data_IF_968538117501
#
_entry.id   IF_968538117501
#
_cell.length_a   1.000
_cell.length_b   1.000
_cell.length_c   1.000
_cell.angle_alpha   90.00
_cell.angle_beta   90.00
_cell.angle_gamma   90.00
#
_symmetry.space_group_name_H-M   'P 1'
#
loop_
_entity.id
_entity.type
_entity.pdbx_description
1 polymer ?
#
# COMPACT_ATOMS: atom_id res chain seq x y z
N UNK A 1 -6.99 20.31 -16.46
CA UNK A 1 -5.62 21.02 -15.34
C UNK A 1 -6.12 19.57 -14.16
N UNK A 2 -4.17 19.18 -13.33
CA UNK A 2 -5.06 18.67 -12.15
C UNK A 2 -5.52 18.52 -11.50
N UNK A 3 -6.40 19.51 -10.80
CA UNK A 3 -7.25 20.17 -10.27
C UNK A 3 -8.67 19.53 -10.48
N UNK A 4 -8.73 19.72 -11.90
CA UNK A 4 -10.26 19.35 -12.34
C UNK A 4 -10.34 18.05 -12.39
N UNK A 5 -9.13 16.93 -12.77
CA UNK A 5 -9.08 15.83 -12.66
C UNK A 5 -9.24 15.28 -11.44
N UNK A 6 -8.58 15.98 -10.42
CA UNK A 6 -8.37 15.21 -8.96
C UNK A 6 -10.14 15.11 -8.52
N UNK A 7 -10.72 16.61 -8.92
CA UNK A 7 -12.17 16.92 -8.57
C UNK A 7 -12.94 15.92 -8.99
N UNK A 8 -12.75 15.65 -10.10
CA UNK A 8 -13.25 14.34 -11.06
C UNK A 8 -13.54 13.14 -10.33
N UNK A 9 -11.79 12.51 -9.93
CA UNK A 9 -11.86 11.30 -9.14
C UNK A 9 -12.48 11.45 -7.61
N UNK A 10 -12.52 12.49 -7.04
CA UNK A 10 -13.12 12.39 -5.92
C UNK A 10 -14.50 12.41 -6.14
N UNK A 11 -15.18 13.19 -6.82
CA UNK A 11 -16.38 12.70 -7.39
C UNK A 11 -16.97 11.31 -7.11
N UNK A 12 -16.33 10.48 -7.43
CA UNK A 12 -16.35 9.10 -7.84
C UNK A 12 -16.12 7.92 -6.55
N UNK A 13 -16.81 7.74 -5.80
CA UNK A 13 -17.21 6.85 -4.23
C UNK A 13 -16.47 5.60 -5.26
N UNK A 14 -15.66 4.87 -4.33
CA UNK A 14 -14.65 3.55 -5.06
C UNK A 14 -14.25 3.02 -3.39
N UNK A 15 -15.08 2.81 -2.82
CA UNK A 15 -14.56 1.19 -1.87
C UNK A 15 -14.10 0.41 -2.24
N UNK A 16 -13.75 -0.16 -1.12
CA UNK A 16 -12.28 -1.62 -1.82
C UNK A 16 -13.83 -2.85 -1.87
N UNK A 17 -14.89 -3.01 -1.23
CA UNK A 17 -16.13 -3.68 -1.31
C UNK A 17 -17.25 -3.16 -2.26
N UNK A 18 -16.92 -2.37 -3.23
CA UNK A 18 -18.25 -1.76 -3.77
C UNK A 18 -17.19 -2.09 -5.62
N UNK A 19 -16.98 -3.41 -6.15
CA UNK A 19 -16.69 -3.29 -7.12
C UNK A 19 -17.36 -3.06 -8.39
N UNK A 20 -18.29 -3.01 -8.05
CA UNK A 20 -19.33 -2.23 -9.36
C UNK A 20 -18.68 -0.67 -9.57
N UNK A 21 -18.76 0.27 -8.48
CA UNK A 21 -18.63 1.35 -8.17
C UNK A 21 -16.81 1.90 -8.95
N UNK A 22 -16.18 0.99 -8.43
CA UNK A 22 -14.56 0.40 -8.38
C UNK A 22 -13.96 0.16 -10.18
N UNK A 23 -15.30 -0.46 -10.34
CA UNK A 23 -14.99 -0.71 -11.93
C UNK A 23 -15.27 0.48 -12.70
N UNK A 24 -16.03 1.46 -12.28
CA UNK A 24 -17.14 2.32 -13.23
C UNK A 24 -15.78 3.37 -12.71
N UNK A 25 -15.25 3.47 -12.09
CA UNK A 25 -14.02 4.75 -11.82
C UNK A 25 -12.93 4.29 -13.16
N UNK A 26 -12.89 3.25 -12.99
CA UNK A 26 -11.86 2.40 -14.00
C UNK A 26 -12.04 2.54 -15.33
N UNK A 27 -13.03 2.60 -15.69
CA UNK A 27 -13.75 2.86 -17.15
C UNK A 27 -13.46 4.13 -17.51
N UNK A 28 -14.08 5.14 -16.90
CA UNK A 28 -13.82 6.39 -17.09
C UNK A 28 -12.34 7.08 -17.24
N UNK A 29 -11.40 6.52 -16.43
CA UNK A 29 -9.79 6.53 -16.52
C UNK A 29 -9.57 5.92 -17.72
N UNK A 30 -9.94 4.60 -17.76
CA UNK A 30 -9.79 3.49 -19.04
C UNK A 30 -10.11 5.02 -20.45
N UNK A 31 -11.26 5.65 -20.25
CA UNK A 31 -11.76 6.64 -21.56
C UNK A 31 -11.12 7.44 -21.93
N UNK A 32 -10.21 8.34 -20.59
CA UNK A 32 -9.51 9.29 -20.87
C UNK A 32 -8.02 9.07 -20.81
N UNK A 33 -7.44 7.86 -20.62
CA UNK A 33 -6.39 7.85 -20.86
C UNK A 33 -6.20 7.07 -22.52
N UNK A 34 -7.06 7.15 -22.73
CA UNK A 34 -7.07 6.56 -24.67
C UNK A 34 -7.42 7.43 -25.54
N UNK A 35 -8.04 8.75 -24.89
CA UNK A 35 -8.39 10.17 -25.49
C UNK A 35 -7.16 10.68 -25.66
N UNK A 36 -6.57 10.59 -24.54
CA UNK A 36 -4.61 10.85 -24.65
C UNK A 36 -3.74 10.26 -25.08
N UNK A 37 -4.32 9.82 -25.78
CA UNK A 37 -3.40 8.62 -26.94
C UNK A 37 -2.98 7.43 -26.43
N UNK A 38 -3.34 7.11 -25.10
CA UNK A 38 -2.33 5.81 -24.54
C UNK A 38 -3.11 4.32 -25.39
N UNK A 39 -2.67 3.62 -24.74
CA UNK A 39 -3.12 2.45 -25.29
C UNK A 39 -3.87 1.85 -23.73
N UNK A 40 -5.14 1.94 -23.36
CA UNK A 40 -5.71 1.57 -22.25
C UNK A 40 -7.05 0.65 -22.04
N UNK A 41 -6.78 -0.33 -21.09
CA UNK A 41 -7.82 -1.21 -20.85
C UNK A 41 -8.52 -1.57 -19.63
N UNK A 42 -9.54 -1.82 -19.54
CA UNK A 42 -9.58 -2.50 -17.45
C UNK A 42 -9.29 -3.71 -17.48
N UNK A 43 -8.61 -3.94 -16.37
CA UNK A 43 -8.50 -5.72 -16.41
C UNK A 43 -9.15 -6.62 -14.91
N UNK A 44 -10.22 -7.11 -15.17
CA UNK A 44 -10.52 -7.74 -14.64
C UNK A 44 -10.14 -8.27 -13.27
N UNK A 45 -10.33 -7.95 -11.73
CA UNK A 45 -9.78 -8.53 -11.11
C UNK A 45 -10.78 -8.76 -10.09
N UNK A 46 -11.08 -10.32 -9.51
CA UNK A 46 -12.34 -10.92 -8.87
C UNK A 46 -12.35 -10.78 -8.14
N UNK A 47 -13.68 -10.13 -7.49
CA UNK A 47 -14.63 -9.82 -6.23
C UNK A 47 -13.96 -8.39 -6.08
N UNK A 48 -13.51 -7.79 -7.02
CA UNK A 48 -12.99 -6.19 -6.06
C UNK A 48 -12.60 -5.37 -6.93
N UNK A 49 -13.74 -5.60 -8.55
CA UNK A 49 -13.60 -4.82 -9.90
C UNK A 49 -12.54 -4.40 -10.82
N UNK A 50 -12.59 -3.66 -11.74
CA UNK A 50 -11.38 -3.86 -12.61
C UNK A 50 -10.07 -3.10 -12.30
N UNK A 51 -8.93 -3.17 -12.71
CA UNK A 51 -7.62 -2.71 -12.63
C UNK A 51 -7.68 -1.71 -13.82
N UNK A 52 -6.39 -0.56 -13.92
CA UNK A 52 -6.65 -0.14 -15.12
C UNK A 52 -4.92 -0.46 -15.39
N UNK A 53 -5.25 -0.76 -16.62
CA UNK A 53 -3.55 -0.51 -17.16
C UNK A 53 -3.38 0.48 -18.40
N UNK A 54 -2.60 0.97 -18.66
CA UNK A 54 -2.25 1.69 -19.82
C UNK A 54 -0.81 1.65 -20.00
N UNK A 55 -0.44 2.17 -21.52
CA UNK A 55 0.64 2.53 -21.74
C UNK A 55 1.11 3.44 -23.32
N UNK A 56 2.23 3.96 -23.41
CA UNK A 56 2.41 4.66 -24.58
C UNK A 56 3.11 3.37 -24.98
N UNK A 57 3.07 2.53 -26.56
CA UNK A 57 3.82 1.94 -26.93
C UNK A 57 5.09 2.50 -27.72
N UNK A 58 6.10 2.79 -27.67
CA UNK A 58 7.42 2.87 -28.10
C UNK A 58 7.89 2.08 -28.66
N UNK A 59 7.66 2.01 -30.36
CA UNK A 59 8.44 1.29 -31.25
C UNK A 59 10.09 0.30 -30.69
N UNK A 60 10.65 -0.56 -30.90
CA UNK A 60 11.86 -0.70 -30.54
C UNK A 60 12.42 -0.95 -29.04
N UNK A 61 11.72 -0.18 -27.80
CA UNK A 61 11.96 -0.04 -26.46
C UNK A 61 11.08 -1.22 -25.96
N UNK A 62 11.79 -1.60 -25.03
CA UNK A 62 11.67 -2.49 -23.92
C UNK A 62 11.38 -2.23 -22.80
N UNK A 63 11.45 -2.08 -21.20
CA UNK A 63 11.32 -1.43 -20.54
C UNK A 63 11.00 -0.34 -20.44
N UNK A 64 11.45 0.79 -19.56
CA UNK A 64 10.76 2.00 -19.27
C UNK A 64 10.54 2.16 -17.88
N UNK A 65 9.39 2.99 -17.82
CA UNK A 65 9.05 3.69 -16.46
C UNK A 65 7.32 2.93 -16.35
N UNK A 66 6.84 2.03 -15.36
CA UNK A 66 5.71 1.46 -14.57
C UNK A 66 5.25 2.85 -13.38
N UNK A 67 4.22 3.80 -13.61
CA UNK A 67 3.49 4.27 -12.63
C UNK A 67 2.50 3.37 -11.86
N UNK A 68 2.30 3.32 -10.59
CA UNK A 68 1.48 2.55 -9.93
C UNK A 68 1.05 3.37 -8.87
N UNK A 69 -0.55 2.93 -8.77
CA UNK A 69 -1.28 3.29 -7.66
C UNK A 69 -2.53 2.95 -7.39
N UNK A 70 -3.79 2.81 -6.58
CA UNK A 70 -5.18 2.48 -6.38
C UNK A 70 -6.05 3.40 -6.91
N UNK A 71 -7.17 2.63 -7.00
CA UNK A 71 -8.77 3.31 -7.51
C UNK A 71 -9.54 2.99 -6.24
N UNK A 72 -9.34 2.52 -5.41
CA UNK A 72 -9.90 2.26 -4.26
C UNK A 72 -10.08 3.01 -2.96
N UNK A 73 -11.07 3.47 -1.80
CA UNK A 73 -10.77 3.89 -0.52
C UNK A 73 -11.02 3.26 0.32
N UNK A 74 -11.04 3.57 1.42
CA UNK A 74 -11.26 3.26 3.06
C UNK A 74 -13.07 3.54 3.14
N UNK A 75 -13.72 4.61 2.35
CA UNK A 75 -14.50 5.41 2.58
C UNK A 75 -16.04 4.87 2.26
N UNK A 76 -17.07 4.75 3.21
CA UNK A 76 -17.86 3.97 2.56
C UNK A 76 -18.81 4.95 1.74
N UNK A 77 -19.26 4.04 1.12
CA UNK A 77 -21.04 4.85 0.00
C UNK A 77 -21.37 5.68 0.97
N UNK A 78 -21.92 7.72 0.36
CA UNK A 78 -22.28 8.14 0.93
C UNK A 78 -21.22 9.56 1.47
N UNK A 79 -19.92 9.11 1.76
CA UNK A 79 -19.30 9.99 2.08
C UNK A 79 -18.86 11.05 1.82
N UNK A 80 -19.33 11.37 0.41
CA UNK A 80 -19.42 12.48 -0.55
C UNK A 80 -20.11 13.45 -0.38
N UNK A 81 -21.28 12.64 0.18
CA UNK A 81 -22.83 13.74 0.46
C UNK A 81 -22.14 14.21 1.69
N UNK A 82 -21.34 13.45 3.00
CA UNK A 82 -20.95 14.48 3.93
C UNK A 82 -20.24 15.27 4.21
N UNK A 83 -19.04 15.35 3.19
CA UNK A 83 -17.69 15.96 3.22
C UNK A 83 -17.37 15.75 1.22
N UNK A 84 -18.12 16.98 0.53
CA UNK A 84 -17.99 16.64 -0.54
C UNK A 84 -16.25 17.56 -1.13
N UNK A 85 -16.05 17.11 -2.03
CA UNK A 85 -14.40 18.10 -2.52
C UNK A 85 -15.16 19.05 -2.37
N UNK A 86 -13.87 19.99 -1.33
CA UNK A 86 -14.16 21.53 -1.49
C UNK A 86 -12.36 22.05 -1.64
N UNK A 87 -12.22 23.23 -2.29
CA UNK A 87 -11.43 23.63 -2.12
C UNK A 87 -10.97 24.79 -1.71
N UNK A 88 -10.02 25.36 -0.86
CA UNK A 88 -9.59 26.56 0.12
C UNK A 88 -8.25 27.11 -0.11
N UNK A 89 -8.32 28.17 -1.12
CA UNK A 89 -7.42 28.11 -2.00
C UNK A 89 -6.30 27.33 -2.34
N UNK A 90 -5.26 26.80 -2.44
CA UNK A 90 -4.78 26.09 -2.91
C UNK A 90 -4.64 24.62 -1.96
N UNK A 91 -5.59 24.59 -0.87
CA UNK A 91 -5.68 23.27 -0.47
C UNK A 91 -7.19 22.41 -0.84
N UNK A 92 -7.16 21.08 -1.36
CA UNK A 92 -8.09 20.40 -1.30
C UNK A 92 -8.48 19.66 -0.43
N UNK A 93 -9.61 19.36 -0.28
CA UNK A 93 -10.32 18.34 0.46
C UNK A 93 -11.36 17.55 0.50
N UNK A 94 -11.38 16.14 0.35
CA UNK A 94 -12.34 15.25 0.44
C UNK A 94 -12.04 13.31 0.61
N UNK A 95 -13.27 12.62 0.50
CA UNK A 95 -12.69 11.40 0.86
C UNK A 95 -12.08 11.00 -0.47
N UNK A 96 -10.88 10.32 -0.24
CA UNK A 96 -9.62 9.95 -0.82
C UNK A 96 -9.02 11.10 -1.68
N UNK A 97 -8.61 12.53 -1.41
CA UNK A 97 -8.10 13.21 -2.40
C UNK A 97 -7.08 12.91 -1.81
N UNK A 98 -6.52 12.65 -0.97
CA UNK A 98 -4.88 12.40 -0.45
C UNK A 98 -4.52 10.73 -1.07
N UNK A 99 -4.92 10.01 0.08
CA UNK A 99 -4.88 8.60 -0.70
C UNK A 99 -5.78 7.61 -1.42
N UNK A 100 -5.53 7.75 -2.66
CA UNK A 100 -4.42 8.39 -3.52
C UNK A 100 -5.00 9.12 -4.64
N UNK A 101 -5.88 9.49 -4.42
CA UNK A 101 -6.84 10.09 -6.14
C UNK A 101 -5.95 11.49 -6.47
N UNK A 102 -5.19 11.94 -5.67
CA UNK A 102 -4.31 12.91 -5.86
C UNK A 102 -3.35 12.55 -6.69
N UNK A 103 -2.89 11.17 -6.80
CA UNK A 103 -1.69 10.51 -7.29
C UNK A 103 -2.10 10.18 -8.73
N UNK A 104 -3.40 9.89 -8.85
CA UNK A 104 -4.16 9.56 -9.98
C UNK A 104 -4.05 10.55 -10.89
N UNK A 105 -4.88 11.68 -10.30
CA UNK A 105 -4.18 13.04 -11.07
C UNK A 105 -3.36 13.67 -11.64
N UNK A 106 -1.91 13.04 -10.79
CA UNK A 106 -0.72 12.78 -11.20
C UNK A 106 -0.46 12.67 -12.53
N UNK A 107 -0.90 11.39 -12.59
CA UNK A 107 -0.71 10.36 -13.45
C UNK A 107 -1.38 10.73 -14.93
N UNK A 108 -2.59 10.96 -14.70
CA UNK A 108 -3.81 11.79 -15.82
C UNK A 108 -2.57 12.56 -16.61
N UNK A 109 -2.43 13.80 -15.60
CA UNK A 109 -1.64 14.92 -16.46
C UNK A 109 -0.50 14.59 -16.79
N UNK A 110 0.60 13.33 -16.79
CA UNK A 110 1.48 13.11 -17.08
C UNK A 110 0.78 12.68 -18.70
N UNK A 111 -0.07 11.38 -18.43
CA UNK A 111 -0.42 10.77 -20.16
C UNK A 111 -1.19 12.31 -21.18
N UNK A 112 -1.42 12.97 -20.25
CA UNK A 112 -2.01 14.39 -21.39
C UNK A 112 -0.90 14.80 -22.10
N UNK A 113 0.26 15.41 -20.73
CA UNK A 113 1.28 15.99 -21.55
C UNK A 113 2.40 14.96 -22.50
N UNK A 114 2.55 13.90 -22.14
CA UNK A 114 2.97 13.23 -23.13
C UNK A 114 2.14 12.61 -24.12
N UNK A 115 1.40 12.56 -24.23
CA UNK A 115 -0.28 12.29 -25.49
C UNK A 115 0.51 13.36 -26.13
N UNK A 116 0.65 14.50 -26.18
CA UNK A 116 0.53 15.13 -26.96
C UNK A 116 2.06 15.60 -27.72
N UNK A 117 2.89 14.85 -26.85
CA UNK A 117 4.17 15.07 -27.20
C UNK A 117 4.53 14.34 -28.55
N UNK A 118 5.51 14.37 -29.50
CA UNK A 118 6.28 14.04 -30.32
C UNK A 118 7.46 12.96 -29.75
N UNK A 119 7.84 13.14 -28.51
CA UNK A 119 8.59 12.56 -27.92
C UNK A 119 8.17 11.62 -27.04
N UNK A 120 7.83 10.48 -26.96
CA UNK A 120 6.87 10.04 -25.74
C UNK A 120 8.06 9.17 -24.74
N UNK A 121 8.12 9.05 -23.55
CA UNK A 121 8.77 7.95 -23.36
C UNK A 121 8.02 6.51 -23.33
N UNK A 122 9.24 5.30 -22.68
CA UNK A 122 8.12 4.33 -22.16
C UNK A 122 7.66 4.25 -20.76
N UNK A 123 6.52 4.79 -21.33
CA UNK A 123 5.95 4.67 -19.76
C UNK A 123 4.27 4.04 -20.05
N UNK A 124 4.26 3.41 -18.79
CA UNK A 124 2.84 2.24 -18.67
C UNK A 124 2.90 3.37 -17.12
N UNK A 125 1.37 2.57 -17.27
CA UNK A 125 0.56 2.80 -15.54
C UNK A 125 -0.46 1.85 -15.14
N UNK A 126 -0.45 1.52 -14.26
CA UNK A 126 -1.09 0.38 -13.01
C UNK A 126 -2.09 0.79 -11.97
N UNK A 127 -3.19 0.87 -11.97
CA UNK A 127 -4.36 1.24 -10.93
C UNK A 127 -4.55 -0.02 -10.54
N UNK A 128 -4.44 -0.50 -8.94
CA UNK A 128 -4.84 -1.70 -8.35
C UNK A 128 -6.52 -1.06 -8.51
N UNK A 129 -7.37 -2.36 -8.41
CA UNK A 129 -8.62 -2.04 -7.47
C UNK A 129 -9.05 -2.69 -6.50
N UNK A 130 -7.81 -2.69 -5.48
CA UNK A 130 -8.28 -3.24 -3.97
C UNK A 130 -6.90 -3.45 -2.93
N UNK A 131 -5.99 -2.37 -3.13
CA UNK A 131 -4.82 -2.07 -2.24
C UNK A 131 -5.15 -1.42 -1.01
N UNK A 132 -6.17 -1.01 -0.41
CA UNK A 132 -6.18 -1.00 0.76
C UNK A 132 -7.34 -2.44 1.47
N UNK A 133 -7.30 -3.27 0.62
CA UNK A 133 -8.07 -4.64 0.71
C UNK A 133 -6.93 -5.35 0.84
N UNK A 134 -5.27 -4.91 0.54
CA UNK A 134 -4.27 -5.72 0.39
C UNK A 134 -3.72 -6.54 -0.77
N UNK A 135 -4.16 -6.15 -1.79
CA UNK A 135 -3.80 -6.19 -3.35
C UNK A 135 -4.23 -7.65 -3.86
N UNK A 136 -5.33 -8.32 -3.12
CA UNK A 136 -5.23 -10.04 -2.94
C UNK A 136 -6.01 -10.72 -4.66
N UNK A 137 -6.21 -9.38 -5.74
CA UNK A 137 -6.72 -9.98 -7.00
C UNK A 137 -6.11 -9.27 -7.97
N UNK A 138 -5.64 -8.17 -7.84
CA UNK A 138 -4.71 -7.37 -8.44
C UNK A 138 -2.94 -7.75 -8.41
N UNK A 139 -2.54 -8.46 -7.15
CA UNK A 139 -1.09 -8.35 -7.30
C UNK A 139 -0.45 -9.07 -8.34
N UNK A 140 -0.81 -10.48 -9.14
CA UNK A 140 -0.20 -11.47 -9.74
C UNK A 140 -0.21 -10.23 -11.16
N UNK A 141 -0.94 -9.41 -11.65
CA UNK A 141 -1.17 -8.97 -12.78
C UNK A 141 -0.29 -7.82 -12.19
N UNK A 142 -0.14 -7.01 -11.38
CA UNK A 142 0.89 -5.80 -11.41
C UNK A 142 2.57 -6.17 -11.16
N UNK A 143 2.59 -7.66 -10.34
CA UNK A 143 4.05 -7.95 -10.16
C UNK A 143 4.56 -8.08 -12.10
N UNK A 144 3.48 -9.46 -12.65
CA UNK A 144 4.19 -9.49 -13.62
C UNK A 144 4.18 -8.27 -14.97
N UNK A 145 3.15 -7.15 -14.66
CA UNK A 145 3.63 -5.96 -15.14
C UNK A 145 5.29 -5.28 -14.55
N UNK A 146 5.35 -4.91 -13.35
CA UNK A 146 6.53 -4.79 -12.95
C UNK A 146 8.06 -4.97 -13.29
N UNK A 147 7.53 -6.67 -13.68
CA UNK A 147 9.03 -7.39 -14.35
C UNK A 147 8.92 -7.02 -15.74
N UNK A 148 8.28 -6.28 -16.03
CA UNK A 148 8.49 -5.82 -17.49
C UNK A 148 9.10 -4.70 -17.80
N UNK A 149 9.49 -4.01 -17.09
CA UNK A 149 10.03 -2.49 -16.78
C UNK A 149 11.58 -2.63 -15.87
N UNK A 150 11.92 -1.47 -16.20
CA UNK A 150 13.35 -0.90 -15.77
C UNK A 150 13.16 -0.60 -14.21
N UNK A 151 12.21 0.12 -13.78
CA UNK A 151 11.83 0.83 -12.39
C UNK A 151 9.92 0.96 -12.55
N UNK A 152 9.93 0.97 -11.52
CA UNK A 152 8.49 1.32 -10.77
C UNK A 152 8.44 2.62 -10.04
N UNK A 153 7.34 3.83 -10.26
CA UNK A 153 7.09 5.20 -9.40
C UNK A 153 5.91 4.85 -8.85
N UNK A 154 6.09 4.59 -7.69
CA UNK A 154 4.75 4.66 -7.00
C UNK A 154 3.72 5.98 -6.43
N UNK A 155 2.51 6.32 -6.82
CA UNK A 155 1.84 7.31 -6.63
C UNK A 155 1.34 7.72 -5.56
N UNK A 156 1.74 6.52 -4.67
CA UNK A 156 1.09 7.05 -2.98
C UNK A 156 1.31 8.28 -2.80
N UNK A 157 0.50 9.02 -1.40
CA UNK A 157 1.17 9.97 -1.19
C UNK A 157 2.47 10.57 -0.43
N UNK A 158 2.98 11.69 -0.63
CA UNK A 158 4.39 11.79 0.26
C UNK A 158 4.30 11.70 1.57
N UNK A 159 5.49 11.42 1.71
CA UNK A 159 5.61 11.61 3.78
C UNK A 159 5.87 13.09 3.91
N UNK A 160 5.45 14.19 4.04
CA UNK A 160 5.46 15.45 4.10
C UNK A 160 6.74 15.85 2.97
N UNK A 161 5.88 15.43 1.60
CA UNK A 161 6.79 15.98 0.76
C UNK A 161 7.85 15.21 0.26
N UNK A 162 8.68 14.24 1.06
CA UNK A 162 9.70 13.73 1.25
C UNK A 162 9.27 12.08 0.19
N UNK A 163 10.00 11.58 -0.32
CA UNK A 163 10.05 10.29 -1.52
C UNK A 163 10.24 9.20 -0.57
N UNK A 164 9.70 8.16 -0.54
CA UNK A 164 9.38 6.72 0.65
C UNK A 164 10.20 5.86 -0.11
N UNK A 165 11.41 5.75 0.10
CA UNK A 165 12.67 4.99 -0.19
C UNK A 165 12.72 3.45 0.76
N UNK A 166 11.88 3.02 1.79
CA UNK A 166 11.43 1.90 2.28
C UNK A 166 10.56 2.01 2.71
N UNK A 167 10.01 0.56 2.63
CA UNK A 167 8.49 0.61 3.69
C UNK A 167 8.60 -0.73 4.36
N UNK A 168 8.30 -0.81 5.50
CA UNK A 168 8.36 -2.38 6.15
C UNK A 168 6.97 -2.93 5.98
N UNK A 169 7.79 -4.55 5.56
CA UNK A 169 6.72 -5.62 4.95
C UNK A 169 5.32 -5.65 6.58
N UNK A 170 4.79 -6.17 5.86
CA UNK A 170 3.53 -6.50 7.11
C UNK A 170 3.53 -7.65 7.22
N UNK A 171 2.66 -8.67 7.92
CA UNK A 171 2.08 -9.61 8.67
C UNK A 171 0.42 -9.53 9.26
N UNK A 172 -0.27 -10.19 9.25
CA UNK A 172 -1.56 -10.46 9.73
C UNK A 172 -1.35 -12.44 10.74
N UNK A 173 -1.01 -12.04 11.41
CA UNK A 173 -1.12 -13.65 12.48
C UNK A 173 -2.01 -13.85 13.30
N UNK A 174 -2.99 -14.73 12.97
CA UNK A 174 -4.37 -15.22 14.17
C UNK A 174 -3.75 -16.20 14.56
N UNK A 175 -3.50 -16.44 15.74
CA UNK A 175 -3.79 -17.73 17.07
C UNK A 175 -5.05 -18.32 17.93
N UNK A 176 -5.06 -19.65 17.29
CA UNK A 176 -5.96 -20.19 17.88
C UNK A 176 -5.73 -20.98 19.09
N UNK A 177 -6.07 -21.16 20.66
CA UNK A 177 -5.67 -21.76 21.59
C UNK A 177 -6.96 -22.78 21.42
N UNK A 178 -7.00 -23.92 21.83
CA UNK A 178 -7.74 -24.78 22.19
C UNK A 178 -7.23 -26.11 23.31
N UNK A 179 -7.65 -25.87 24.31
CA UNK A 179 -8.00 -26.54 25.44
C UNK A 179 -9.21 -27.51 26.12
N UNK A 180 -9.20 -27.41 27.66
CA UNK A 180 -10.12 -28.22 27.66
C UNK A 180 -10.96 -27.60 29.05
N UNK A 181 -12.18 -27.44 28.97
CA UNK A 181 -12.94 -26.92 30.52
C UNK A 181 -12.92 -27.94 31.47
N UNK A 182 -12.89 -26.92 32.67
CA UNK A 182 -13.36 -27.64 34.06
C UNK A 182 -13.74 -26.95 34.85
N UNK A 183 -14.35 -27.47 36.08
CA UNK A 183 -14.80 -26.77 37.19
C UNK A 183 -13.27 -25.76 37.84
N UNK A 184 -13.25 -24.44 38.03
CA UNK A 184 -12.44 -23.88 38.09
C UNK A 184 -11.95 -23.86 39.41
N UNK A 185 -12.70 -24.07 40.37
CA UNK A 185 -12.34 -24.42 41.79
C UNK A 185 -12.73 -26.29 42.43
N UNK A 186 -13.49 -26.61 41.33
CA UNK A 186 -13.10 -28.40 41.75
C UNK A 186 -12.38 -29.30 41.46
N UNK A 187 -12.54 -28.90 40.27
CA UNK A 187 -11.30 -29.93 38.96
C UNK A 187 -10.31 -29.09 38.18
N UNK A 188 -9.77 -28.00 38.80
CA UNK A 188 -9.02 -27.35 37.79
C UNK A 188 -7.96 -27.62 37.13
N UNK A 189 -7.46 -28.92 37.72
CA UNK A 189 -6.37 -29.93 36.95
C UNK A 189 -6.81 -31.06 36.10
N UNK A 190 -8.15 -31.20 35.73
CA UNK A 190 -8.76 -31.83 34.70
C UNK A 190 -9.06 -30.61 33.38
N UNK A 191 -8.58 -29.46 33.64
CA UNK A 191 -9.16 -28.58 32.37
C UNK A 191 -7.36 -28.13 31.90
N UNK A 192 -7.03 -27.28 31.00
CA UNK A 192 -6.28 -27.05 29.93
C UNK A 192 -6.46 -26.13 29.61
N UNK A 193 -5.90 -23.99 30.29
CA UNK A 193 -6.58 -23.39 29.90
C UNK A 193 -5.74 -22.54 28.42
N UNK A 194 -7.01 -22.31 27.71
CA UNK A 194 -6.58 -21.96 26.46
C UNK A 194 -6.14 -20.27 27.02
N UNK A 195 -6.44 -19.77 27.72
CA UNK A 195 -6.12 -18.35 28.61
C UNK A 195 -4.76 -17.99 28.75
N UNK A 196 -4.42 -18.94 29.60
CA UNK A 196 -3.59 -18.88 29.85
C UNK A 196 -1.86 -19.71 29.17
N UNK A 197 -2.47 -20.20 28.11
CA UNK A 197 -1.86 -20.43 27.10
C UNK A 197 -1.33 -18.93 25.96
N UNK A 198 -2.59 -18.36 25.81
CA UNK A 198 -2.59 -16.95 25.13
C UNK A 198 -1.78 -16.39 25.66
N UNK A 199 -2.21 -15.97 26.88
CA UNK A 199 -0.94 -15.29 27.84
C UNK A 199 0.62 -15.38 27.48
N UNK A 200 0.79 -16.75 27.91
CA UNK A 200 2.21 -17.12 27.62
C UNK A 200 2.83 -16.61 26.35
N UNK A 201 2.15 -17.03 25.06
CA UNK A 201 2.40 -16.57 23.77
C UNK A 201 2.57 -15.25 23.66
N UNK A 202 1.30 -14.58 23.95
CA UNK A 202 1.71 -12.60 24.39
C UNK A 202 3.25 -12.48 24.85
N UNK A 203 3.06 -13.26 25.76
CA UNK A 203 4.71 -12.86 26.57
C UNK A 203 6.09 -13.72 25.72
N UNK A 204 5.69 -14.48 25.28
CA UNK A 204 7.03 -14.82 23.54
C UNK A 204 7.30 -13.90 22.91
N UNK A 205 6.11 -13.45 22.34
CA UNK A 205 6.29 -12.30 21.28
C UNK A 205 6.86 -11.12 21.71
N UNK A 206 7.41 -10.89 22.93
CA UNK A 206 8.53 -10.01 23.03
C UNK A 206 9.71 -10.50 23.15
N UNK A 207 9.59 -11.57 22.93
CA UNK A 207 11.25 -11.98 22.64
C UNK A 207 11.17 -12.16 20.96
N UNK A 208 10.10 -12.56 20.16
CA UNK A 208 10.46 -12.64 18.81
C UNK A 208 10.33 -11.15 18.73
N UNK A 209 9.94 -9.81 19.05
CA UNK A 209 10.14 -8.41 18.60
C UNK A 209 11.59 -7.97 18.30
N UNK A 210 11.87 -7.32 17.26
CA UNK A 210 13.41 -6.69 17.97
C UNK A 210 13.33 -5.25 17.47
N UNK A 211 13.20 -4.51 18.49
CA UNK A 211 12.95 -2.89 18.50
C UNK A 211 14.36 -2.42 18.12
N UNK A 212 15.34 -2.91 18.46
CA UNK A 212 16.43 -2.11 17.71
C UNK A 212 16.69 -2.58 16.10
N UNK A 213 16.28 -3.73 15.28
CA UNK A 213 16.07 -3.78 14.14
C UNK A 213 14.66 -3.04 13.67
N UNK A 214 13.61 -2.64 14.18
CA UNK A 214 12.76 -1.91 14.54
C UNK A 214 11.42 -2.76 13.65
N UNK A 215 12.26 -4.05 13.78
CA UNK A 215 10.92 -5.05 13.80
C UNK A 215 9.97 -5.16 15.66
N UNK A 216 8.68 -5.18 14.67
CA UNK A 216 7.35 -5.46 15.80
C UNK A 216 6.34 -6.06 15.35
N UNK A 217 5.98 -6.78 16.47
CA UNK A 217 4.98 -8.14 16.54
C UNK A 217 4.20 -7.80 17.86
N UNK A 218 3.15 -7.04 17.59
CA UNK A 218 2.37 -6.71 18.14
C UNK A 218 0.95 -6.94 18.65
N UNK A 219 0.19 -7.74 19.17
CA UNK A 219 -1.04 -8.37 20.04
C UNK A 219 -2.12 -7.31 19.57
N UNK A 220 -2.58 -7.16 18.97
CA UNK A 220 -3.88 -5.96 18.65
C UNK A 220 -5.53 -6.72 19.06
N UNK A 221 -5.96 -7.52 18.82
CA UNK A 221 -6.92 -8.47 19.11
C UNK A 221 -7.08 -9.47 20.20
N UNK A 222 -7.82 -9.43 21.04
CA UNK A 222 -7.45 -10.75 22.14
C UNK A 222 -8.96 -11.52 22.86
N UNK A 223 -9.35 -12.69 22.55
CA UNK A 223 -10.71 -12.73 23.02
C UNK A 223 -10.26 -14.48 24.20
N UNK A 224 -11.17 -14.74 25.34
CA UNK A 224 -11.16 -16.02 25.49
C UNK A 224 -12.05 -16.08 26.59
N UNK A 225 -12.38 -17.01 26.98
CA UNK A 225 -13.62 -17.31 28.07
C UNK A 225 -14.62 -17.06 28.05
N UNK A 226 -15.39 -16.93 29.10
CA UNK A 226 -16.96 -16.62 28.80
C UNK A 226 -17.57 -16.73 30.13
N UNK A 227 -16.87 -17.83 30.73
CA UNK A 227 -17.78 -17.69 32.37
C UNK A 227 -16.79 -17.85 33.35
N UNK A 228 -16.94 -17.28 34.99
CA UNK A 228 -16.31 -16.75 35.99
C UNK A 228 -15.64 -18.26 36.28
N UNK A 229 -16.52 -19.27 36.38
CA UNK A 229 -15.94 -20.64 37.18
C UNK A 229 -16.11 -21.49 36.54
N UNK A 230 -15.08 -21.52 35.31
CA UNK A 230 -15.14 -22.53 33.94
C UNK A 230 -13.75 -22.14 33.49
N UNK A 231 -12.64 -23.00 33.49
CA UNK A 231 -11.58 -22.99 32.67
C UNK A 231 -11.55 -22.81 31.36
N UNK A 232 -10.82 -21.63 30.86
CA UNK A 232 -11.23 -21.11 29.33
C UNK A 232 -10.87 -22.32 28.36
N UNK A 233 -11.35 -22.96 27.28
CA UNK A 233 -11.00 -23.92 26.44
C UNK A 233 -10.89 -23.13 25.15
N UNK A 234 -11.07 -22.28 25.61
CA UNK A 234 -11.01 -21.24 23.87
C UNK A 234 -10.04 -20.20 23.95
N UNK A 235 -8.99 -19.53 23.42
CA UNK A 235 -9.24 -18.14 23.02
C UNK A 235 -8.44 -17.98 21.60
N UNK A 236 -8.59 -16.70 21.09
CA UNK A 236 -8.21 -16.08 20.04
C UNK A 236 -7.07 -15.31 20.18
N UNK A 237 -6.13 -14.73 19.52
CA UNK A 237 -4.93 -13.59 19.34
C UNK A 237 -4.80 -13.37 17.75
N UNK A 238 -5.02 -11.92 17.68
CA UNK A 238 -4.69 -11.41 16.58
C UNK A 238 -3.15 -10.53 16.63
N UNK A 239 -2.81 -10.35 15.94
CA UNK A 239 -1.29 -9.66 15.78
C UNK A 239 -0.84 -9.24 14.67
N UNK A 240 -0.72 -7.90 14.77
CA UNK A 240 0.33 -6.92 13.66
C UNK A 240 1.51 -7.52 13.80
N UNK A 241 2.25 -7.80 12.98
CA UNK A 241 3.59 -7.72 12.27
C UNK A 241 4.23 -7.23 11.31
N UNK A 242 5.72 -6.02 11.73
CA UNK A 242 6.19 -4.92 10.35
C UNK A 242 7.41 -5.23 10.58
N UNK A 243 8.10 -5.52 9.51
CA UNK A 243 9.62 -5.58 9.42
C UNK A 243 10.06 -4.97 8.17
N UNK A 244 11.39 -4.56 8.36
CA UNK A 244 12.03 -3.84 7.56
C UNK A 244 12.89 -4.27 6.31
N UNK A 245 13.33 -5.91 6.77
CA UNK A 245 13.90 -6.90 5.79
C UNK A 245 13.06 -7.77 5.54
N UNK A 246 13.83 -8.72 4.34
CA UNK A 246 13.44 -9.55 4.57
C UNK A 246 13.59 -11.40 5.51
N UNK A 247 15.08 -10.48 5.70
CA UNK A 247 15.42 -11.71 6.52
C UNK A 247 14.97 -11.47 8.08
N UNK A 248 14.34 -10.41 8.06
CA UNK A 248 13.27 -10.53 9.75
C UNK A 248 12.43 -11.05 9.22
N UNK A 249 11.58 -10.72 8.22
CA UNK A 249 10.61 -11.93 7.87
C UNK A 249 10.69 -13.22 7.93
N UNK A 250 11.27 -13.58 7.37
CA UNK A 250 12.17 -14.91 7.63
C UNK A 250 12.13 -15.27 9.76
N UNK A 251 13.24 -14.45 9.88
CA UNK A 251 13.03 -14.88 11.57
C UNK A 251 11.82 -14.68 12.09
N UNK A 252 11.03 -14.22 11.94
CA UNK A 252 9.77 -13.57 12.77
C UNK A 252 8.88 -15.12 12.68
N UNK A 253 9.07 -15.45 11.02
CA UNK A 253 8.14 -16.59 10.84
C UNK A 253 8.14 -17.84 11.40
N UNK A 254 9.70 -17.95 11.36
CA UNK A 254 10.88 -19.27 11.94
C UNK A 254 10.65 -19.15 13.68
N UNK A 255 10.35 -18.11 14.11
CA UNK A 255 10.03 -17.64 15.47
C UNK A 255 8.91 -18.37 15.84
N UNK A 256 7.61 -17.77 14.78
CA UNK A 256 6.66 -17.98 15.38
C UNK A 256 6.06 -19.52 15.24
N UNK A 257 6.76 -19.91 14.18
CA UNK A 257 6.40 -21.62 13.92
C UNK A 257 7.21 -22.34 14.99
N UNK A 258 8.42 -22.02 15.69
CA UNK A 258 9.18 -23.16 16.72
C UNK A 258 8.26 -22.77 17.95
N UNK A 259 7.09 -21.97 18.06
CA UNK A 259 6.47 -21.84 19.10
C UNK A 259 6.22 -23.40 19.81
N UNK A 260 6.20 -23.74 21.04
CA UNK A 260 5.72 -24.77 21.67
C UNK A 260 4.73 -24.76 22.60
N UNK A 261 3.41 -25.02 23.40
CA UNK A 261 2.83 -24.74 24.09
C UNK A 261 3.38 -24.88 25.73
N UNK A 262 3.54 -24.37 26.42
CA UNK A 262 3.87 -25.10 28.09
C UNK A 262 2.88 -25.80 28.70
N UNK A 263 1.66 -25.94 28.22
CA UNK A 263 0.57 -27.02 28.50
C UNK A 263 -0.03 -28.06 27.61
N UNK A 264 0.91 -28.90 27.53
CA UNK A 264 0.96 -30.03 26.51
C UNK A 264 -0.60 -30.47 26.20
N UNK A 265 -1.80 -30.03 26.89
CA UNK A 265 -3.41 -29.97 26.58
C UNK A 265 -3.52 -28.95 26.71
N UNK A 266 -2.95 -28.05 26.04
CA UNK A 266 -3.03 -26.84 24.86
C UNK A 266 -3.00 -27.00 23.57
N UNK A 267 -3.93 -27.44 22.53
CA UNK A 267 -3.63 -27.16 21.12
C UNK A 267 -3.13 -25.89 20.56
N UNK A 268 -2.57 -25.53 20.06
CA UNK A 268 -2.08 -24.04 19.25
C UNK A 268 -1.75 -24.03 17.71
N UNK A 269 -2.67 -23.40 16.93
CA UNK A 269 -2.47 -23.22 15.44
C UNK A 269 -2.52 -21.43 15.43
N UNK A 270 -1.21 -21.92 14.56
CA UNK A 270 -0.98 -20.43 13.89
C UNK A 270 -1.48 -20.36 12.55
N UNK A 271 -1.88 -19.08 11.97
CA UNK A 271 -2.16 -18.58 10.54
C UNK A 271 -1.25 -17.14 10.70
N UNK A 272 -0.03 -17.40 10.10
CA UNK A 272 0.92 -16.11 9.51
C UNK A 272 0.69 -15.74 8.42
N UNK A 273 0.27 -15.14 8.06
CA UNK A 273 0.00 -14.28 6.75
C UNK A 273 0.93 -12.88 6.65
N UNK A 274 1.58 -12.91 5.76
CA UNK A 274 2.41 -11.81 5.46
C UNK A 274 2.85 -11.58 3.90
N UNK A 275 1.35 -10.99 3.62
CA UNK A 275 1.14 -10.41 2.41
C UNK A 275 1.49 -9.42 1.43
N UNK A 276 2.94 -8.50 2.41
CA UNK A 276 3.45 -7.34 1.73
C UNK A 276 4.49 -7.19 2.72
N UNK A 277 5.84 -8.27 1.58
CA UNK A 277 7.10 -8.22 1.58
C UNK A 277 7.47 -7.00 2.33
N UNK A 278 8.65 -6.77 2.55
CA UNK A 278 9.29 -5.08 2.87
C UNK A 278 9.42 -4.86 1.41
N UNK A 279 9.82 -3.18 1.56
CA UNK A 279 10.31 -2.94 0.16
C UNK A 279 11.66 -2.67 0.95
N UNK A 280 12.58 -3.05 0.88
CA UNK A 280 14.53 -2.27 0.96
C UNK A 280 14.86 -1.92 0.02
N UNK A 281 15.46 -0.28 0.76
CA UNK A 281 16.28 0.18 0.37
C UNK A 281 17.66 -0.59 -0.31
N UNK A 282 17.65 -0.66 -1.73
CA UNK A 282 18.49 -1.46 -2.66
C UNK A 282 19.42 -0.58 -2.92
N UNK A 283 20.65 -0.87 -3.43
CA UNK A 283 21.80 0.53 -4.67
C UNK A 283 20.72 0.67 -5.28
N UNK A 284 20.17 -0.07 -6.58
CA UNK A 284 19.23 0.40 -7.08
C UNK A 284 18.25 1.41 -6.99
N UNK A 285 17.18 0.96 -6.22
CA UNK A 285 15.90 1.81 -5.37
C UNK A 285 16.74 3.22 -5.59
N UNK A 286 18.36 3.15 -4.51
CA UNK A 286 19.06 4.30 -3.70
C UNK A 286 19.42 5.26 -5.14
N UNK A 287 19.87 4.56 -6.40
CA UNK A 287 20.18 5.23 -7.44
C UNK A 287 18.85 5.66 -8.38
N UNK A 288 17.82 5.06 -8.39
CA UNK A 288 16.73 5.88 -8.61
C UNK A 288 16.27 6.78 -8.09
N UNK A 289 16.23 6.73 -6.94
CA UNK A 289 16.30 7.97 -6.08
C UNK A 289 16.97 9.51 -6.18
N UNK A 290 18.35 8.95 -6.14
CA UNK A 290 19.24 9.72 -6.35
C UNK A 290 19.34 11.02 -7.28
N UNK A 291 18.72 10.40 -8.41
CA UNK A 291 18.56 10.66 -9.69
C UNK A 291 17.46 11.53 -9.55
N UNK A 292 16.43 11.01 -9.23
CA UNK A 292 15.34 11.77 -8.76
C UNK A 292 15.30 13.71 -8.04
N UNK A 293 15.64 12.95 -7.03
CA UNK A 293 16.68 14.32 -6.13
C UNK A 293 17.15 14.93 -7.40
N UNK A 294 18.15 14.24 -7.85
CA UNK A 294 19.09 15.50 -8.95
C UNK A 294 18.05 16.36 -9.50
N UNK A 295 17.22 15.88 -9.85
CA UNK A 295 16.02 16.64 -10.90
C UNK A 295 15.10 16.93 -10.12
N UNK A 296 14.70 17.26 -8.92
CA UNK A 296 14.13 18.02 -8.46
C UNK A 296 14.88 19.21 -7.87
N UNK A 297 16.30 19.09 -7.57
CA UNK A 297 17.69 20.36 -7.28
C UNK A 297 17.75 21.12 -8.70
N UNK A 298 17.72 20.49 -9.53
CA UNK A 298 17.72 21.60 -10.99
C UNK A 298 16.57 22.16 -11.29
N UNK A 299 15.43 21.86 -10.55
CA UNK A 299 13.91 22.68 -10.18
C UNK A 299 13.88 23.66 -9.42
N UNK A 300 15.64 23.76 -8.64
CA UNK A 300 15.19 24.63 -7.44
C UNK A 300 14.26 24.29 -6.22
N UNK A 301 14.32 22.95 -6.35
CA UNK A 301 13.28 22.10 -4.67
C UNK A 301 14.27 21.30 -4.36
N UNK A 302 14.10 20.98 -3.18
CA UNK A 302 14.67 19.72 -2.41
C UNK A 302 13.75 18.45 -2.35
N UNK A 303 13.95 17.75 -2.76
CA UNK A 303 13.46 16.03 -2.51
C UNK A 303 13.92 15.53 -1.42
N UNK A 304 13.46 14.97 -0.06
CA UNK A 304 13.67 14.25 0.81
C UNK A 304 13.21 12.58 0.94
N UNK A 305 14.03 12.23 1.93
CA UNK A 305 14.22 10.62 1.62
C UNK A 305 13.12 10.24 3.19
N UNK A 306 12.04 9.31 3.44
CA UNK A 306 11.24 8.98 4.52
C UNK A 306 11.67 7.24 3.65
N UNK A 307 11.75 6.93 5.23
CA UNK A 307 11.52 5.26 5.87
C UNK A 307 10.30 5.17 6.79
N UNK A 308 9.28 4.45 5.74
CA UNK A 308 7.84 4.58 6.65
C UNK A 308 7.32 3.11 7.10
N UNK A 309 6.38 2.82 8.02
CA UNK A 309 6.00 1.55 8.80
C UNK A 309 4.97 1.12 7.98
N UNK A 310 4.05 1.98 6.89
CA UNK A 310 2.98 1.39 6.26
C UNK A 310 3.14 0.82 4.83
N UNK A 311 2.63 0.01 4.82
CA UNK A 311 2.98 -1.17 3.37
C UNK A 311 1.91 -0.29 2.16
N UNK A 312 2.45 -0.29 1.06
CA UNK A 312 1.79 -0.14 -0.02
C UNK A 312 2.24 -1.06 -1.16
N UNK A 313 1.35 -0.79 -2.64
CA UNK A 313 2.01 -1.79 -3.56
C UNK A 313 3.31 -1.94 -3.88
N UNK A 314 3.79 -0.47 -3.65
CA UNK A 314 5.69 -0.70 -4.03
C UNK A 314 5.89 -1.56 -3.00
N UNK A 315 5.89 -2.43 -2.21
CA UNK A 315 5.87 -2.97 -1.51
C UNK A 315 6.42 -4.49 -2.27
N UNK A 316 5.37 -4.58 -3.39
CA UNK A 316 4.84 -6.04 -4.13
C UNK A 316 6.05 -6.17 -5.41
N UNK A 317 6.42 -4.74 -6.10
CA UNK A 317 7.39 -4.50 -6.79
C UNK A 317 8.38 -4.52 -6.42
N UNK A 318 9.32 -3.67 -5.53
CA UNK A 318 10.75 -4.15 -4.81
C UNK A 318 10.50 -5.97 -4.85
N UNK A 319 10.02 -6.45 -3.92
CA UNK A 319 9.90 -7.60 -4.19
C UNK A 319 10.41 -8.87 -4.78
N UNK A 320 9.61 -7.95 -6.21
CA UNK A 320 9.62 -8.54 -7.65
C UNK A 320 11.18 -8.31 -7.71
N UNK A 321 11.82 -7.33 -6.91
CA UNK A 321 13.04 -7.02 -7.71
C UNK A 321 13.08 -6.26 -8.87
N UNK A 322 12.28 -5.42 -9.07
CA UNK A 322 12.37 -4.03 -9.56
C UNK A 322 12.97 -2.81 -9.29
N UNK A 323 13.55 -2.24 -9.09
CA UNK A 323 14.01 -0.86 -8.70
C UNK A 323 12.82 0.37 -8.66
N UNK A 324 11.95 0.34 -7.19
CA UNK A 324 11.17 0.93 -6.81
C UNK A 324 11.35 2.07 -6.04
N UNK A 325 10.52 3.39 -6.36
CA UNK A 325 10.15 4.45 -6.02
C UNK A 325 8.94 4.74 -5.41
N UNK A 326 8.91 4.92 -4.07
CA UNK A 326 7.15 5.48 -3.20
C UNK A 326 7.01 7.17 -3.12
N UNK A 327 5.84 7.13 -2.77
CA UNK A 327 5.91 8.31 -1.90
C UNK A 327 5.66 9.49 -2.88
N UNK A 328 5.91 9.46 -4.53
CA UNK A 328 5.64 10.16 -5.09
C UNK A 328 4.49 11.18 -5.78
N UNK A 329 3.63 10.89 -5.11
CA UNK A 329 2.24 11.36 -4.69
C UNK A 329 2.44 12.96 -4.22
N UNK A 330 1.83 13.78 -4.09
CA UNK A 330 1.28 15.55 -3.45
C UNK A 330 1.73 15.22 -2.00
N UNK A 331 2.39 16.26 -1.52
CA UNK A 331 1.73 15.90 -0.07
C UNK A 331 0.31 16.82 0.75
N UNK A 332 0.23 16.32 1.81
CA UNK A 332 -0.94 16.36 1.99
C UNK A 332 -1.07 15.30 3.37
N UNK A 333 -2.39 15.44 4.32
CA UNK A 333 -2.35 14.36 5.70
C UNK A 333 -4.00 13.91 5.50
N UNK A 334 -3.88 13.36 6.70
CA UNK A 334 -5.50 13.09 7.31
C UNK A 334 -5.50 11.65 6.68
N UNK A 335 -4.82 11.01 5.78
CA UNK A 335 -5.07 9.45 5.31
C UNK A 335 -5.89 8.63 6.24
N UNK A 336 -7.40 8.28 5.55
CA UNK A 336 -8.42 7.12 6.75
C UNK A 336 -9.02 8.43 7.91
N UNK A 337 -8.25 9.78 7.83
CA UNK A 337 -9.47 10.67 8.59
C UNK A 337 -10.23 11.75 7.84
N UNK A 338 -11.16 11.75 8.63
CA UNK A 338 -11.96 13.03 8.48
C UNK A 338 -11.58 14.35 7.41
N UNK A 339 -10.71 15.06 7.78
CA UNK A 339 -9.67 16.00 7.65
C UNK A 339 -8.64 15.72 6.64
N UNK A 340 -9.17 14.82 5.75
CA UNK A 340 -8.10 14.60 4.59
C UNK A 340 -7.87 15.38 3.85
N UNK A 341 -6.87 15.89 3.09
CA UNK A 341 -6.14 16.77 2.36
C UNK A 341 -5.45 16.46 1.63
N UNK A 342 -4.95 17.52 0.50
CA UNK A 342 -3.59 17.65 -0.31
C UNK A 342 -3.32 19.22 -0.65
N UNK A 343 -1.80 18.90 -0.92
CA UNK A 343 -1.32 20.29 -1.13
C UNK A 343 -1.46 20.29 -3.10
N UNK A 344 -2.27 21.70 -3.54
CA UNK A 344 -2.58 21.84 -5.03
C UNK A 344 -0.96 22.15 -5.74
N UNK A 345 -0.61 23.01 -4.94
CA UNK A 345 1.19 23.48 -5.67
C UNK A 345 1.88 22.41 -5.63
N UNK A 346 2.10 21.31 -4.17
CA UNK A 346 3.24 20.37 -4.52
C UNK A 346 2.50 19.45 -6.00
N UNK A 347 1.02 19.39 -5.72
CA UNK A 347 0.47 18.53 -6.96
C UNK A 347 1.17 19.15 -7.64
N UNK A 348 0.95 19.87 -8.40
CA UNK A 348 1.52 20.47 -9.70
C UNK A 348 3.43 20.58 -10.10
N UNK A 349 4.21 20.42 -8.64
CA UNK A 349 4.94 20.27 -8.78
C UNK A 349 5.62 18.83 -9.05
N UNK A 350 4.73 17.93 -8.33
CA UNK A 350 4.75 16.81 -8.70
C UNK A 350 4.96 16.09 -9.94
N UNK A 351 3.61 17.02 -10.64
CA UNK A 351 3.94 16.54 -12.53
C UNK A 351 4.55 17.33 -13.08
N UNK A 352 5.26 18.09 -12.78
CA UNK A 352 6.63 18.85 -13.11
C UNK A 352 7.80 17.93 -12.99
N UNK A 353 8.07 17.34 -12.08
CA UNK A 353 9.28 16.73 -11.58
C UNK A 353 9.28 15.55 -12.04
N UNK A 354 8.00 14.54 -12.10
CA UNK A 354 7.85 13.43 -12.55
C UNK A 354 8.09 13.47 -14.22
N UNK A 355 7.26 14.42 -14.66
CA UNK A 355 7.26 14.65 -16.03
C UNK A 355 9.07 14.81 -16.49
N UNK A 356 9.75 15.90 -15.92
CA UNK A 356 11.01 16.43 -16.62
C UNK A 356 11.54 15.11 -16.30
N UNK A 357 11.63 14.13 -15.10
CA UNK A 357 12.46 12.88 -14.94
C UNK A 357 12.10 12.10 -15.81
N UNK A 358 11.19 11.49 -16.29
CA UNK A 358 11.01 10.76 -17.57
C UNK A 358 11.06 11.44 -18.83
N UNK A 359 11.56 12.93 -19.36
CA UNK A 359 12.11 13.10 -20.25
C UNK A 359 13.40 12.81 -20.88
N UNK A 360 14.07 12.77 -19.74
CA UNK A 360 15.35 12.20 -19.25
C UNK A 360 16.56 13.86 -19.04
N UNK A 361 17.47 13.52 -18.78
CA UNK A 361 18.37 14.55 -19.19
C UNK A 361 18.40 14.97 -20.77
N UNK A 362 18.25 16.11 -20.36
CA UNK A 362 18.32 17.30 -21.66
C UNK A 362 19.31 17.30 -22.52
N UNK A 363 18.98 16.71 -23.75
CA UNK A 363 20.52 17.27 -24.89
C UNK A 363 20.08 18.63 -24.90
N UNK A 364 20.81 19.57 -24.42
CA UNK A 364 20.89 20.93 -24.58
C UNK A 364 20.73 21.05 -25.95
N UNK A 365 19.82 21.75 -26.72
CA UNK A 365 19.57 22.31 -27.86
C UNK A 365 20.62 23.35 -27.88
#
# INVERSE_FOLDING_TARGET
MPADDLRWLVGHESPSDDAARVSALAKGIVERLNRAGASAEAVPCAGRGDAVRATFKTPGKSGGTLLVGHLDTVWPVGTLSERPFRLDGRRATGPGVFDMKAGIAVALALFDRFGASPRRPALSLFLAPDEEAGSGSSRGALVALAREHDRVLVLEPSQEGAAKIARKGTGLVTVEFRGRSAHAGLEREKGASALLEMARFALFLESVAARAAGTTVTPTVASAGGKTNVVPSSARLVIDARVWTAAEDTRVREALAAYRPADPGVAVSIDARFDRPPMEETPASRALYDRMRAVAREAGHELGAARVGGASDGNLTAAAGVPTLDGLGPAGGGAHAPDEWVDLDDLDFRVALLARFLEGPGETA
#
